data_IF_795382663022
#
_entry.id   IF_795382663022
#
_cell.length_a   1.000
_cell.length_b   1.000
_cell.length_c   1.000
_cell.angle_alpha   90.00
_cell.angle_beta   90.00
_cell.angle_gamma   90.00
#
_symmetry.space_group_name_H-M   'P 1'
#
loop_
_entity.id
_entity.type
_entity.pdbx_description
1 polymer ?
#
# COMPACT_ATOMS: atom_id res chain seq x y z
N UNK A 1 0.40 -18.50 4.77
CA UNK A 1 1.75 -18.58 5.46
C UNK A 1 2.31 -17.40 3.96
N UNK A 2 3.29 -16.56 4.46
CA UNK A 2 3.42 -15.89 3.22
C UNK A 2 5.03 -15.98 2.97
N UNK A 3 5.07 -15.34 1.97
CA UNK A 3 6.64 -15.32 1.78
C UNK A 3 7.50 -14.60 2.07
N UNK A 4 8.73 -14.49 2.02
CA UNK A 4 9.95 -13.35 2.38
C UNK A 4 9.34 -12.48 1.75
N UNK A 5 9.27 -11.67 0.51
CA UNK A 5 8.81 -10.90 0.01
C UNK A 5 7.53 -10.00 0.28
N UNK A 6 6.84 -11.01 0.58
CA UNK A 6 5.49 -10.10 1.08
C UNK A 6 5.41 -9.96 2.04
N UNK A 7 6.40 -10.82 3.84
CA UNK A 7 6.52 -10.11 4.72
C UNK A 7 7.49 -8.63 4.48
N UNK A 8 8.20 -8.96 4.02
CA UNK A 8 8.91 -7.28 3.76
C UNK A 8 8.07 -5.99 3.12
N UNK A 9 7.22 -6.51 2.14
CA UNK A 9 6.18 -5.46 2.08
C UNK A 9 5.55 -5.13 3.00
N UNK A 10 4.88 -5.81 3.24
CA UNK A 10 4.01 -5.84 4.39
C UNK A 10 4.39 -4.88 6.00
N UNK A 11 5.71 -5.16 5.94
CA UNK A 11 6.10 -4.39 7.11
C UNK A 11 6.89 -3.19 6.55
N UNK A 12 6.91 -3.22 5.62
CA UNK A 12 7.53 -1.52 4.96
C UNK A 12 5.94 -0.74 5.30
N UNK A 13 5.23 -1.69 4.37
CA UNK A 13 3.43 -0.64 4.52
C UNK A 13 3.69 -0.09 5.88
N UNK A 14 3.69 -1.52 6.61
CA UNK A 14 3.23 -1.09 7.88
C UNK A 14 4.30 -0.26 8.58
N UNK A 15 5.33 -0.09 8.26
CA UNK A 15 6.10 1.17 8.44
C UNK A 15 5.84 2.80 8.09
N UNK A 16 5.45 2.81 6.87
CA UNK A 16 4.81 3.97 6.37
C UNK A 16 3.67 4.78 6.78
N UNK A 17 2.55 3.48 7.43
CA UNK A 17 1.47 3.79 8.24
C UNK A 17 1.85 4.30 9.27
N UNK A 18 2.77 3.87 10.19
CA UNK A 18 3.52 3.83 11.28
C UNK A 18 3.77 5.66 11.12
N UNK A 19 4.75 5.47 10.85
CA UNK A 19 5.38 6.96 10.16
C UNK A 19 4.49 8.16 10.19
N UNK A 20 3.51 8.23 8.86
CA UNK A 20 2.46 8.90 9.09
C UNK A 20 1.51 9.64 10.08
N UNK A 21 1.17 8.21 10.72
CA UNK A 21 0.23 8.31 11.39
C UNK A 21 0.87 9.17 12.82
N UNK A 22 2.08 8.65 13.52
CA UNK A 22 2.79 9.25 14.37
C UNK A 22 2.43 11.07 14.30
N UNK A 23 2.91 11.50 13.13
CA UNK A 23 2.68 12.66 12.82
C UNK A 23 1.14 13.87 13.04
N UNK A 24 0.44 13.07 13.39
CA UNK A 24 -0.70 13.70 13.44
C UNK A 24 -1.74 12.75 14.89
N UNK A 25 -1.84 11.49 14.76
CA UNK A 25 -2.34 10.83 15.88
C UNK A 25 -1.49 9.97 16.25
N UNK A 26 -2.66 9.63 17.34
CA UNK A 26 -1.71 8.49 18.37
C UNK A 26 -3.04 6.91 18.02
N UNK A 27 -2.63 6.08 18.30
CA UNK A 27 -2.76 4.77 18.05
C UNK A 27 -4.63 4.61 17.90
N UNK A 28 -4.84 4.82 18.93
CA UNK A 28 -6.53 5.12 19.96
C UNK A 28 -7.46 5.69 18.84
N UNK A 29 -6.51 7.03 18.61
CA UNK A 29 -7.47 7.84 17.87
C UNK A 29 -7.82 7.67 15.81
N UNK A 30 -6.36 6.90 15.80
CA UNK A 30 -6.38 6.60 14.45
C UNK A 30 -7.29 5.10 14.23
N UNK A 31 -7.41 4.58 15.02
CA UNK A 31 -8.52 3.58 15.31
C UNK A 31 -9.50 3.74 14.94
N UNK A 32 -10.00 4.78 15.89
CA UNK A 32 -11.11 5.34 15.94
C UNK A 32 -12.01 5.48 14.32
N UNK A 33 -10.57 6.40 13.62
CA UNK A 33 -11.01 7.18 12.19
C UNK A 33 -11.21 6.00 11.79
N UNK A 34 -10.75 4.73 11.28
CA UNK A 34 -10.94 4.04 10.12
C UNK A 34 -11.69 2.68 11.15
N UNK A 35 -12.67 2.89 12.46
CA UNK A 35 -13.53 1.64 12.53
C UNK A 35 -12.98 0.63 13.10
N UNK A 36 -11.86 0.14 14.07
CA UNK A 36 -11.29 -0.62 13.99
C UNK A 36 -10.69 -0.61 15.55
N UNK A 37 -10.12 -2.04 16.16
CA UNK A 37 -9.57 -1.85 17.55
C UNK A 37 -7.85 -1.47 17.68
N UNK A 38 -7.39 -0.27 18.45
CA UNK A 38 -6.32 0.09 18.52
C UNK A 38 -5.45 -1.04 18.34
N UNK A 39 -5.69 -2.51 19.03
CA UNK A 39 -5.06 -3.35 18.76
C UNK A 39 -4.76 -3.63 17.02
N UNK A 40 -5.72 -4.27 16.08
CA UNK A 40 -5.54 -4.33 14.59
C UNK A 40 -4.92 -2.92 14.08
N UNK A 41 -5.03 -1.51 14.77
CA UNK A 41 -3.58 -0.60 14.07
C UNK A 41 -2.18 -1.20 14.52
N UNK A 42 -2.37 -1.89 15.48
CA UNK A 42 -0.78 -2.24 16.04
C UNK A 42 -0.31 -3.48 15.20
N UNK A 43 -1.01 -4.31 14.59
CA UNK A 43 -0.93 -5.04 14.03
C UNK A 43 -0.40 -4.57 12.74
N UNK A 44 -1.37 -4.11 12.44
CA UNK A 44 -1.29 -3.32 10.68
C UNK A 44 -0.38 -2.92 10.60
N UNK A 45 0.57 -1.98 12.14
CA UNK A 45 1.84 -1.61 11.55
C UNK A 45 3.12 -1.98 11.82
N UNK A 46 3.07 -3.23 12.42
CA UNK A 46 4.10 -4.97 12.70
C UNK A 46 3.90 -5.50 11.35
N UNK A 47 3.39 -5.09 10.42
CA UNK A 47 2.86 -6.03 9.04
C UNK A 47 2.61 -7.17 9.03
N UNK A 48 1.65 -7.53 10.31
CA UNK A 48 0.64 -8.80 10.62
C UNK A 48 -0.29 -8.87 9.37
N UNK A 49 -0.95 -9.77 9.61
CA UNK A 49 -1.98 -9.90 8.68
C UNK A 49 -3.48 -9.25 9.76
N UNK A 50 -4.07 -8.42 8.20
CA UNK A 50 -5.13 -8.13 8.52
C UNK A 50 -6.32 -7.90 7.32
N UNK A 51 -7.47 -7.49 7.21
CA UNK A 51 -8.19 -7.37 6.24
C UNK A 51 -7.25 -6.87 5.23
N UNK A 52 -7.91 -6.42 4.22
CA UNK A 52 -7.23 -5.86 3.10
C UNK A 52 -7.76 -4.41 3.12
N UNK A 53 -9.35 -4.36 3.48
CA UNK A 53 -10.04 -2.77 3.78
C UNK A 53 -9.47 -2.26 4.70
N UNK A 54 -9.04 -2.84 5.49
CA UNK A 54 -8.56 -2.10 6.78
C UNK A 54 -6.94 -1.58 6.49
N UNK A 55 -6.09 -2.37 5.59
CA UNK A 55 -5.16 -1.64 4.83
C UNK A 55 -5.23 -0.38 4.09
N UNK A 56 -6.60 -0.75 2.83
CA UNK A 56 -6.76 0.60 2.66
C UNK A 56 -7.20 1.34 3.12
N UNK A 57 -7.95 1.36 4.26
CA UNK A 57 -8.98 2.40 5.03
C UNK A 57 -7.35 3.13 5.77
N UNK A 58 -6.69 2.49 5.56
CA UNK A 58 -5.36 3.44 6.57
C UNK A 58 -4.70 4.38 5.78
N UNK A 59 -4.77 3.65 4.49
CA UNK A 59 -3.68 4.05 3.65
C UNK A 59 -4.62 5.57 3.55
N UNK A 60 -6.08 5.72 3.18
CA UNK A 60 -6.90 6.94 2.58
C UNK A 60 -7.04 7.56 3.73
N UNK A 61 -6.88 7.19 4.75
CA UNK A 61 -7.05 8.57 6.13
C UNK A 61 -5.71 9.33 6.22
N UNK A 62 -4.78 8.59 5.81
CA UNK A 62 -3.18 8.88 5.85
C UNK A 62 -2.85 10.41 4.43
N UNK A 63 -4.29 10.01 3.66
CA UNK A 63 -3.48 10.50 2.49
C UNK A 63 -2.75 9.70 1.53
N UNK A 64 -2.03 8.60 1.86
CA UNK A 64 -1.31 8.11 1.11
C UNK A 64 -1.78 7.80 -0.93
N UNK A 65 -2.77 7.63 -0.80
CA UNK A 65 -3.99 6.54 -1.66
C UNK A 65 -3.35 7.25 -3.07
N UNK A 66 -3.03 8.67 -3.05
CA UNK A 66 -2.66 9.41 -4.34
C UNK A 66 -1.43 8.70 -5.15
N UNK A 67 -0.63 8.49 -4.00
CA UNK A 67 0.60 8.49 -4.40
C UNK A 67 1.02 6.87 -4.81
N UNK A 68 0.12 5.62 -4.35
CA UNK A 68 -0.14 4.44 -4.85
C UNK A 68 -0.64 4.75 -5.86
N UNK A 69 -1.78 5.04 -5.75
CA UNK A 69 -2.60 4.97 -7.02
C UNK A 69 -1.57 4.99 -8.20
N UNK A 70 -1.14 6.39 -8.58
CA UNK A 70 -0.54 7.33 -9.27
C UNK A 70 0.45 5.39 -9.59
N UNK A 71 1.67 4.83 -8.64
CA UNK A 71 2.41 4.00 -9.47
C UNK A 71 1.54 3.06 -9.90
N UNK A 72 0.54 2.14 -9.29
CA UNK A 72 -0.20 1.33 -9.54
C UNK A 72 -0.94 1.37 -10.89
N UNK A 73 -1.25 2.76 -11.53
CA UNK A 73 -1.82 3.17 -12.57
C UNK A 73 -0.75 2.82 -13.58
N UNK A 74 0.26 3.26 -12.96
CA UNK A 74 1.57 3.16 -14.20
C UNK A 74 2.05 2.25 -14.58
N UNK A 75 1.70 0.86 -13.47
CA UNK A 75 1.97 -0.22 -13.84
C UNK A 75 1.21 -1.23 -14.61
N UNK A 76 -0.44 -0.59 -14.29
CA UNK A 76 -1.57 -1.05 -15.13
C UNK A 76 -1.54 -0.58 -16.87
N UNK A 77 -0.96 0.48 -17.06
CA UNK A 77 -0.57 1.29 -18.32
C UNK A 77 0.51 -0.23 -18.83
N UNK A 78 1.17 -0.10 -18.19
CA UNK A 78 2.55 -0.73 -18.86
C UNK A 78 2.25 -2.33 -19.46
N UNK A 79 1.11 -2.78 -18.21
CA UNK A 79 1.21 -4.11 -18.80
C UNK A 79 -0.30 -4.08 -19.56
N UNK A 80 -0.79 -3.33 -19.73
CA UNK A 80 -1.78 -2.94 -21.12
C UNK A 80 -1.16 -2.96 -22.44
N UNK A 81 -0.09 -2.04 -22.40
CA UNK A 81 0.35 -1.22 -23.02
C UNK A 81 1.53 -2.16 -23.75
N UNK A 82 2.10 -3.11 -23.26
CA UNK A 82 2.97 -4.37 -23.26
C UNK A 82 1.80 -5.25 -24.23
N UNK A 83 1.04 -5.67 -23.20
CA UNK A 83 -0.20 -6.83 -23.92
C UNK A 83 -0.46 -6.34 -25.49
N UNK A 84 -0.65 -5.18 -25.47
CA UNK A 84 -1.84 -4.69 -26.66
C UNK A 84 -0.97 -4.90 -27.76
N UNK A 85 0.59 -4.09 -27.98
CA UNK A 85 1.51 -3.86 -28.58
C UNK A 85 3.23 -4.52 -28.88
N UNK A 86 3.19 -5.32 -27.51
CA UNK A 86 4.41 -5.29 -27.26
C UNK A 86 5.61 -4.07 -27.30
N UNK A 87 5.45 -3.34 -26.61
CA UNK A 87 5.60 -1.70 -27.06
C UNK A 87 6.98 -1.42 -26.06
N UNK A 88 7.35 -0.69 -25.87
CA UNK A 88 8.14 -0.20 -25.59
C UNK A 88 7.93 0.28 -24.14
N UNK A 89 7.89 -0.21 -23.29
CA UNK A 89 8.20 0.03 -22.02
C UNK A 89 8.40 1.34 -21.71
N UNK A 90 8.33 1.46 -20.70
CA UNK A 90 8.29 2.82 -20.49
C UNK A 90 9.92 2.89 -19.65
N UNK A 91 9.85 3.08 -19.94
CA UNK A 91 11.09 2.81 -19.67
C UNK A 91 11.52 2.50 -18.74
N UNK A 92 11.00 1.54 -19.36
CA UNK A 92 11.61 1.26 -19.22
C UNK A 92 11.24 0.01 -19.53
N UNK A 93 10.71 -0.01 -19.91
CA UNK A 93 10.72 -0.42 -19.90
C UNK A 93 10.63 -1.32 -20.53
N UNK A 94 10.06 -1.59 -21.22
CA UNK A 94 9.71 -2.11 -21.35
C UNK A 94 9.28 -2.31 -21.61
N UNK A 95 9.30 -2.97 -22.16
CA UNK A 95 9.12 -3.85 -22.36
C UNK A 95 9.21 -3.32 -23.05
N UNK A 96 8.63 -3.12 -24.00
CA UNK A 96 7.93 -3.36 -24.87
C UNK A 96 7.82 -3.01 -25.34
N UNK A 97 8.17 -2.80 -26.13
CA UNK A 97 7.76 -2.44 -26.79
C UNK A 97 7.40 -2.50 -26.73
#
# INVERSE_FOLDING_TARGET
MRSEQASKLANKLGDLIRQHRTLHYTQSTFAKMIGVSRSTVQKLEQGEVVKSDILFEALVALQLQGSLLDEVNELVADAGGYNARQRKGRKTQEIND
#
